data_IF_372502132009
#
_entry.id   IF_372502132009
#
_cell.length_a   1.000
_cell.length_b   1.000
_cell.length_c   1.000
_cell.angle_alpha   90.00
_cell.angle_beta   90.00
_cell.angle_gamma   90.00
#
_symmetry.space_group_name_H-M   'P 1'
#
loop_
_entity.id
_entity.type
_entity.pdbx_description
1 polymer ?
#
# COMPACT_ATOMS: atom_id res chain seq x y z
N UNK A 1 -8.37 2.95 13.69
CA UNK A 1 -7.25 3.12 14.55
C UNK A 1 -6.67 3.56 15.29
N UNK A 2 -6.65 5.08 15.13
CA UNK A 2 -6.28 6.33 15.89
C UNK A 2 -7.20 6.04 17.21
N UNK A 3 -8.48 6.21 17.51
CA UNK A 3 -9.32 5.77 18.74
C UNK A 3 -8.86 5.06 19.54
N UNK A 4 -8.21 3.81 18.89
CA UNK A 4 -7.53 2.62 19.50
C UNK A 4 -6.04 3.12 20.47
N UNK A 5 -5.23 3.80 19.55
CA UNK A 5 -3.92 3.74 19.71
C UNK A 5 -4.25 5.00 20.71
N UNK A 6 -4.73 6.34 20.59
CA UNK A 6 -4.78 7.11 21.60
C UNK A 6 -5.21 7.01 22.68
N UNK A 7 -6.15 5.64 23.52
CA UNK A 7 -6.41 5.37 24.16
C UNK A 7 -5.60 4.80 25.07
N UNK A 8 -4.79 3.57 24.35
CA UNK A 8 -3.79 2.77 24.82
C UNK A 8 -2.70 3.85 25.05
N UNK A 9 -2.05 4.82 24.26
CA UNK A 9 -1.32 5.35 24.76
C UNK A 9 -2.13 6.07 26.03
N UNK A 10 -2.86 7.03 26.25
CA UNK A 10 -3.71 7.57 27.28
C UNK A 10 -3.60 6.77 28.67
N UNK A 11 -3.69 5.48 28.61
CA UNK A 11 -3.72 4.31 29.96
C UNK A 11 -2.26 4.49 29.78
N UNK A 12 -1.21 3.80 29.21
CA UNK A 12 -0.47 3.54 29.35
C UNK A 12 1.20 4.97 29.73
N UNK A 13 0.31 6.93 29.86
CA UNK A 13 1.06 7.55 30.22
C UNK A 13 0.97 7.69 31.79
N UNK A 14 -0.79 7.36 32.01
CA UNK A 14 -0.73 7.84 33.23
C UNK A 14 -0.95 6.37 34.03
N UNK A 15 -0.44 6.50 35.38
CA UNK A 15 -0.20 5.27 36.42
C UNK A 15 -1.18 5.03 36.93
N UNK A 16 -2.24 6.07 37.65
CA UNK A 16 -3.72 6.21 37.91
C UNK A 16 -4.54 5.28 36.90
N UNK A 17 -4.60 5.33 35.85
CA UNK A 17 -5.43 4.87 34.52
C UNK A 17 -5.13 3.60 34.87
N UNK A 18 -3.72 3.41 34.46
CA UNK A 18 -3.23 2.05 34.22
C UNK A 18 -3.38 1.23 35.63
N UNK A 19 -3.79 1.52 37.05
CA UNK A 19 -4.15 0.83 38.07
C UNK A 19 -5.43 0.47 37.72
N UNK A 20 -6.42 1.49 37.71
CA UNK A 20 -7.64 1.34 37.24
C UNK A 20 -8.28 -0.02 36.19
N UNK A 21 -7.59 0.27 35.47
CA UNK A 21 -8.02 -0.90 34.02
C UNK A 21 -7.29 -2.03 34.28
N UNK A 22 -6.05 -1.69 33.68
CA UNK A 22 -4.91 -3.02 34.47
C UNK A 22 -4.16 -3.49 33.14
N UNK A 23 -2.80 -3.96 33.03
CA UNK A 23 -2.54 -4.60 32.07
C UNK A 23 -3.06 -5.53 31.46
N UNK A 24 -4.09 -6.27 31.34
CA UNK A 24 -4.95 -7.23 30.45
C UNK A 24 -5.65 -6.30 29.60
N UNK A 25 -5.65 -5.13 30.28
CA UNK A 25 -6.76 -4.52 29.31
C UNK A 25 -5.77 -3.82 28.07
N UNK A 26 -4.45 -3.28 28.10
CA UNK A 26 -3.51 -2.75 27.46
C UNK A 26 -3.49 -3.99 26.53
N UNK A 27 -3.13 -5.64 26.74
CA UNK A 27 -2.47 -6.13 26.07
C UNK A 27 -3.85 -6.32 25.42
N UNK A 28 -5.02 -6.56 25.53
CA UNK A 28 -6.38 -6.64 24.64
C UNK A 28 -6.52 -5.61 23.71
N UNK A 29 -6.46 -4.34 23.93
CA UNK A 29 -6.51 -3.08 23.47
C UNK A 29 -5.39 -3.40 22.47
N UNK A 30 -4.44 -3.68 22.85
CA UNK A 30 -3.37 -3.94 21.55
C UNK A 30 -3.27 -4.88 20.77
N UNK A 31 -4.47 -6.29 20.87
CA UNK A 31 -4.87 -7.19 19.96
C UNK A 31 -5.89 -6.38 19.11
N UNK A 32 -6.64 -5.79 19.72
CA UNK A 32 -7.91 -4.88 18.69
C UNK A 32 -7.35 -3.98 17.60
N UNK A 33 -5.82 -3.34 18.03
CA UNK A 33 -5.45 -2.48 17.35
C UNK A 33 -4.53 -3.04 16.10
N UNK A 34 -4.08 -4.17 16.55
CA UNK A 34 -3.26 -5.12 15.33
C UNK A 34 -4.41 -5.57 14.32
N UNK A 35 -5.00 -6.16 15.18
CA UNK A 35 -6.32 -6.33 13.97
C UNK A 35 -7.43 -5.48 13.31
N UNK A 36 -7.18 -3.86 13.74
CA UNK A 36 -7.87 -3.17 12.54
C UNK A 36 -6.66 -2.74 12.19
N UNK A 37 -5.21 -2.64 12.02
CA UNK A 37 -4.23 -2.58 10.88
C UNK A 37 -4.40 -3.63 10.61
N UNK A 38 -4.20 -5.02 10.65
CA UNK A 38 -3.99 -5.99 9.18
C UNK A 38 -5.65 -5.78 8.28
N UNK A 39 -6.65 -4.85 9.43
CA UNK A 39 -8.10 -5.35 8.62
C UNK A 39 -7.59 -4.03 7.59
N UNK A 40 -7.73 -2.94 7.87
CA UNK A 40 -6.99 -2.00 7.26
C UNK A 40 -5.72 -2.55 5.47
N UNK A 41 -4.99 -2.89 6.19
CA UNK A 41 -3.88 -3.08 4.98
C UNK A 41 -4.43 -4.06 4.23
N UNK A 42 -5.59 -4.97 4.20
CA UNK A 42 -6.23 -6.05 3.99
C UNK A 42 -7.22 -5.38 2.68
N UNK A 43 -8.23 -4.69 3.69
CA UNK A 43 -9.45 -3.71 2.90
C UNK A 43 -8.78 -3.20 1.37
N UNK A 44 -7.47 -2.20 1.87
CA UNK A 44 -6.77 -0.93 1.12
C UNK A 44 -5.80 -1.78 0.33
N UNK A 45 -5.28 -2.68 -0.09
CA UNK A 45 -3.87 -2.98 -0.61
C UNK A 45 -4.34 -4.36 -1.17
N UNK A 46 -5.05 -5.29 -0.54
CA UNK A 46 -5.06 -6.54 -1.30
C UNK A 46 -5.72 -5.95 -2.85
N UNK A 47 -6.58 -5.85 -3.64
CA UNK A 47 -6.80 -5.05 -4.88
C UNK A 47 -5.59 -5.28 -5.88
N UNK A 48 -4.89 -3.78 -5.32
CA UNK A 48 -3.67 -3.21 -6.16
C UNK A 48 -2.37 -4.45 -5.75
N UNK A 49 -2.56 -5.37 -4.68
CA UNK A 49 -1.19 -6.41 -4.94
C UNK A 49 -2.01 -7.47 -5.78
N UNK A 50 -3.17 -7.48 -6.17
CA UNK A 50 -3.71 -8.54 -6.56
C UNK A 50 -3.08 -8.63 -8.42
N UNK A 51 -2.85 -7.58 -9.04
CA UNK A 51 -2.24 -7.38 -9.88
C UNK A 51 -0.60 -7.10 -10.29
N UNK A 52 0.27 -7.65 -8.64
CA UNK A 52 1.39 -7.87 -9.10
C UNK A 52 1.59 -9.09 -8.68
N UNK A 53 0.28 -9.83 -8.54
CA UNK A 53 0.58 -11.73 -8.48
C UNK A 53 1.24 -11.96 -10.11
N UNK A 54 1.93 -13.35 -9.73
CA UNK A 54 2.23 -14.46 -10.87
C UNK A 54 0.76 -15.29 -11.65
N UNK A 55 0.10 -15.38 -10.49
CA UNK A 55 -0.89 -16.19 -10.98
C UNK A 55 -2.00 -15.59 -12.45
N UNK A 56 -2.08 -16.46 -13.21
CA UNK A 56 -2.76 -16.10 -14.31
C UNK A 56 -1.97 -15.39 -15.23
N UNK A 57 -0.56 -15.65 -14.97
CA UNK A 57 0.05 -14.43 -16.51
C UNK A 57 0.39 -15.18 -17.51
N UNK A 58 0.78 -16.46 -17.29
CA UNK A 58 0.99 -17.51 -18.03
C UNK A 58 -0.08 -18.15 -18.63
N UNK A 59 -0.47 -19.00 -20.14
CA UNK A 59 -1.74 -19.29 -20.22
C UNK A 59 -1.44 -20.60 -20.39
N UNK A 60 -2.32 -21.75 -19.41
CA UNK A 60 -2.61 -22.75 -19.55
C UNK A 60 -2.81 -23.78 -20.47
N UNK A 61 -1.86 -24.52 -21.28
CA UNK A 61 -1.74 -24.98 -22.49
C UNK A 61 -1.22 -24.69 -23.63
N UNK A 62 -0.39 -23.59 -23.26
CA UNK A 62 0.77 -22.71 -24.57
C UNK A 62 2.01 -22.91 -24.14
N UNK A 63 2.83 -22.02 -24.74
CA UNK A 63 4.10 -21.90 -24.69
C UNK A 63 4.50 -20.91 -23.12
N UNK A 64 5.39 -21.85 -21.97
CA UNK A 64 5.23 -20.96 -20.82
C UNK A 64 5.37 -19.52 -20.93
N UNK A 65 5.45 -18.92 -22.06
CA UNK A 65 5.16 -17.29 -22.16
C UNK A 65 4.31 -16.52 -21.26
N UNK A 66 4.93 -15.64 -20.63
CA UNK A 66 3.14 -14.28 -20.05
C UNK A 66 2.95 -13.76 -21.77
N UNK A 67 1.29 -13.71 -20.77
CA UNK A 67 0.52 -13.06 -22.10
C UNK A 67 0.95 -11.89 -21.87
N UNK A 68 0.77 -11.19 -23.36
CA UNK A 68 1.08 -9.37 -23.30
C UNK A 68 -0.27 -8.60 -22.56
N UNK A 69 -0.84 -9.23 -23.35
CA UNK A 69 -2.62 -8.71 -22.92
C UNK A 69 -2.73 -8.74 -21.54
N UNK A 70 -2.57 -9.44 -20.80
CA UNK A 70 -2.79 -10.01 -19.39
C UNK A 70 -1.25 -8.63 -18.60
N UNK A 71 -0.92 -9.10 -19.44
CA UNK A 71 0.12 -8.17 -18.44
C UNK A 71 0.04 -6.81 -18.27
N UNK A 72 -0.28 -6.32 -19.88
CA UNK A 72 -1.21 -4.77 -20.18
C UNK A 72 -2.22 -4.37 -19.29
N UNK A 73 -3.02 -5.56 -18.86
CA UNK A 73 -4.22 -5.47 -17.71
C UNK A 73 -4.01 -5.20 -16.66
N UNK A 74 -3.15 -6.25 -16.55
CA UNK A 74 -2.18 -6.00 -14.80
C UNK A 74 -1.40 -4.34 -14.72
N UNK A 75 -0.90 -4.31 -15.68
CA UNK A 75 -0.40 -2.98 -15.11
C UNK A 75 -1.14 -1.93 -15.35
N UNK A 76 -1.81 -1.86 -15.99
CA UNK A 76 -3.48 -0.57 -16.38
C UNK A 76 -4.00 -0.63 -14.84
N UNK A 77 -4.77 -2.18 -14.74
CA UNK A 77 -5.57 -2.28 -12.91
C UNK A 77 -4.37 -1.74 -12.08
N UNK A 78 -3.39 -2.02 -11.69
CA UNK A 78 -2.49 -1.60 -10.82
C UNK A 78 -2.76 -0.04 -10.75
N UNK A 79 -2.40 0.46 -11.65
CA UNK A 79 -1.87 2.09 -11.81
C UNK A 79 -3.61 2.69 -11.33
N UNK A 80 -4.88 2.39 -11.96
CA UNK A 80 -6.13 2.65 -11.56
C UNK A 80 -5.79 2.88 -10.09
N UNK A 81 -5.58 1.30 -9.32
CA UNK A 81 -6.05 1.02 -8.23
C UNK A 81 -4.82 2.16 -7.38
N UNK A 82 -3.97 2.01 -7.58
CA UNK A 82 -2.76 2.73 -6.81
C UNK A 82 -3.31 4.41 -7.13
N UNK A 83 -3.81 4.77 -8.01
CA UNK A 83 -4.19 6.40 -8.27
C UNK A 83 -5.36 6.64 -7.20
N UNK A 84 -6.15 5.47 -7.11
CA UNK A 84 -7.73 5.66 -6.50
C UNK A 84 -7.19 5.77 -4.92
N UNK A 85 -6.48 4.54 -4.12
CA UNK A 85 -5.91 4.29 -2.90
C UNK A 85 -5.21 6.08 -2.92
N UNK A 86 -4.18 6.50 -3.17
CA UNK A 86 -3.37 7.63 -2.95
C UNK A 86 -4.75 8.75 -2.57
N UNK A 87 -5.33 8.83 -3.99
CA UNK A 87 -6.66 10.02 -3.96
C UNK A 87 -7.13 10.13 -2.41
N UNK A 88 -7.49 8.86 -2.20
CA UNK A 88 -8.42 8.62 -1.29
C UNK A 88 -7.66 9.16 0.26
N UNK A 89 -6.34 7.96 0.38
CA UNK A 89 -5.97 7.98 1.89
C UNK A 89 -4.97 9.08 2.13
N UNK A 90 -4.49 9.77 0.95
CA UNK A 90 -3.86 11.33 1.33
C UNK A 90 -5.08 12.22 2.47
N UNK A 91 -6.72 11.95 1.64
CA UNK A 91 -7.58 12.88 2.30
C UNK A 91 -7.59 12.46 4.01
N UNK A 92 -7.31 10.88 4.28
CA UNK A 92 -7.55 10.33 5.54
C UNK A 92 -6.07 11.14 6.78
N UNK A 93 -6.81 11.08 7.79
CA UNK A 93 -5.42 11.44 8.95
C UNK A 93 -5.11 10.60 9.99
N UNK A 94 -3.85 10.17 10.26
CA UNK A 94 -3.36 9.43 11.59
C UNK A 94 -2.53 10.88 12.36
N UNK A 95 -3.26 11.35 13.44
CA UNK A 95 -2.32 11.91 14.43
C UNK A 95 -1.33 12.08 15.34
N UNK A 96 -1.04 10.63 15.03
CA UNK A 96 -0.01 10.23 15.64
C UNK A 96 1.05 9.90 14.69
N UNK A 97 2.56 10.62 15.05
CA UNK A 97 3.59 10.56 14.29
C UNK A 97 4.15 9.57 13.75
N UNK A 98 4.46 8.42 14.69
CA UNK A 98 4.55 7.49 14.90
C UNK A 98 4.31 5.90 14.32
N UNK A 99 2.42 6.35 14.50
CA UNK A 99 1.97 5.58 14.03
C UNK A 99 1.73 5.69 12.55
N UNK A 100 1.72 7.08 12.22
CA UNK A 100 1.88 7.01 10.39
C UNK A 100 2.88 6.68 10.27
N UNK A 101 4.00 7.14 10.22
CA UNK A 101 5.19 6.70 9.96
C UNK A 101 5.27 5.12 9.97
N UNK A 102 4.75 4.40 10.78
CA UNK A 102 4.51 2.70 10.79
C UNK A 102 4.13 2.20 9.26
N UNK A 103 3.02 2.99 9.60
CA UNK A 103 2.06 2.13 8.03
C UNK A 103 2.98 2.57 7.18
N UNK A 104 3.35 3.73 6.97
CA UNK A 104 3.71 4.13 5.97
C UNK A 104 5.03 3.38 5.67
N UNK A 105 5.57 3.08 6.65
CA UNK A 105 7.09 2.48 5.68
C UNK A 105 6.31 0.73 5.52
N UNK A 106 5.28 -0.32 6.36
CA UNK A 106 5.13 -1.04 6.57
C UNK A 106 4.34 -1.01 5.15
N UNK A 107 3.40 -0.38 4.85
CA UNK A 107 2.91 -0.18 3.36
C UNK A 107 3.88 -0.33 2.13
N UNK A 108 5.25 0.76 2.14
CA UNK A 108 5.68 0.72 1.46
C UNK A 108 6.56 -0.35 0.87
N UNK A 109 7.60 -0.78 1.89
CA UNK A 109 8.09 -2.34 2.15
C UNK A 109 7.45 -3.38 1.61
N UNK A 110 6.14 -3.59 1.86
CA UNK A 110 5.17 -4.59 0.76
C UNK A 110 4.85 -4.19 -0.49
N UNK A 111 4.68 -2.91 -0.47
CA UNK A 111 4.24 -2.55 -1.71
C UNK A 111 5.61 -2.50 -3.15
N UNK A 112 6.71 -2.38 -2.64
CA UNK A 112 7.94 -1.72 -3.47
C UNK A 112 8.52 -2.87 -3.65
N UNK A 113 8.55 -4.17 -2.57
CA UNK A 113 8.83 -5.23 -3.10
C UNK A 113 7.56 -6.55 -4.06
N UNK A 114 6.73 -6.01 -3.73
CA UNK A 114 5.88 -6.48 -4.70
C UNK A 114 6.01 -5.96 -6.25
N UNK A 115 6.50 -4.90 -6.40
CA UNK A 115 6.22 -3.98 -8.24
C UNK A 115 7.57 -4.21 -8.41
N UNK A 116 8.67 -4.10 -7.52
CA UNK A 116 9.99 -4.38 -8.14
C UNK A 116 9.97 -5.61 -8.62
N UNK A 117 9.74 -6.74 -8.36
CA UNK A 117 9.61 -8.25 -8.48
C UNK A 117 8.74 -8.38 -9.80
N UNK A 118 7.58 -7.74 -9.86
CA UNK A 118 6.74 -7.97 -10.60
C UNK A 118 7.03 -6.92 -11.92
N UNK A 119 7.76 -6.00 -11.98
CA UNK A 119 7.77 -5.60 -13.13
C UNK A 119 9.29 -5.77 -13.85
N UNK A 120 10.67 -6.07 -12.61
CA UNK A 120 12.02 -6.78 -13.28
C UNK A 120 11.64 -8.20 -14.23
N UNK A 121 10.36 -8.95 -13.60
CA UNK A 121 10.55 -9.79 -14.03
C UNK A 121 9.31 -9.74 -15.69
N UNK A 122 8.58 -8.85 -15.71
CA UNK A 122 7.54 -8.94 -16.79
C UNK A 122 7.71 -7.35 -17.78
N UNK A 123 8.37 -6.59 -17.11
CA UNK A 123 8.64 -5.28 -17.78
C UNK A 123 9.00 -5.29 -19.66
N UNK A 124 10.23 -6.54 -19.60
CA UNK A 124 10.98 -6.79 -20.68
C UNK A 124 9.85 -7.53 -21.92
N UNK A 125 8.85 -8.12 -21.22
CA UNK A 125 7.74 -8.98 -21.57
C UNK A 125 6.85 -8.09 -22.38
N UNK A 126 6.61 -6.53 -22.33
CA UNK A 126 6.16 -5.80 -22.99
C UNK A 126 6.57 -5.33 -24.31
N UNK A 127 5.70 -4.75 -24.90
CA UNK A 127 6.28 -4.08 -26.06
C UNK A 127 7.85 -3.47 -26.18
N UNK A 128 8.16 -2.91 -26.93
CA UNK A 128 9.34 -2.46 -27.00
C UNK A 128 10.03 -0.94 -26.19
N UNK A 129 10.77 -0.35 -26.00
CA UNK A 129 10.93 0.73 -24.51
C UNK A 129 9.83 2.17 -25.03
N UNK A 130 9.29 2.37 -25.80
CA UNK A 130 8.78 3.84 -25.95
C UNK A 130 7.19 3.17 -25.94
N UNK A 131 6.72 1.70 -26.29
CA UNK A 131 5.47 1.63 -25.74
C UNK A 131 5.07 1.08 -24.63
N UNK A 132 6.37 0.59 -23.26
CA UNK A 132 6.33 0.24 -22.03
C UNK A 132 6.20 1.50 -21.17
N UNK A 133 6.56 2.31 -21.68
CA UNK A 133 6.57 4.11 -21.10
C UNK A 133 4.78 4.42 -21.02
N UNK A 134 4.48 3.85 -21.70
CA UNK A 134 2.89 4.02 -21.53
C UNK A 134 2.07 2.93 -20.69
N UNK A 135 2.39 1.55 -19.78
CA UNK A 135 2.27 1.05 -19.13
C UNK A 135 2.41 1.46 -17.83
N UNK A 136 3.89 1.02 -17.92
CA UNK A 136 4.87 0.54 -16.51
C UNK A 136 4.69 3.04 -16.25
N UNK A 137 3.92 2.97 -15.58
CA UNK A 137 3.81 4.43 -15.25
C UNK A 137 4.79 4.88 -14.18
N UNK A 138 4.94 4.47 -13.20
CA UNK A 138 6.31 4.62 -11.62
C UNK A 138 7.40 4.07 -12.21
N UNK A 139 8.18 4.76 -11.13
CA UNK A 139 9.24 4.10 -10.63
C UNK A 139 9.19 3.85 -9.50
N UNK A 140 10.05 2.72 -8.43
CA UNK A 140 10.01 2.59 -7.03
C UNK A 140 10.29 3.71 -6.24
N UNK A 141 11.15 4.43 -7.23
CA UNK A 141 10.90 6.01 -5.98
C UNK A 141 10.28 6.78 -5.93
N UNK A 142 9.07 7.12 -7.19
CA UNK A 142 7.80 7.70 -7.45
C UNK A 142 6.89 6.76 -6.60
N UNK A 143 6.67 5.97 -6.47
CA UNK A 143 5.92 4.99 -5.82
C UNK A 143 6.15 5.44 -4.13
N UNK A 144 7.59 5.31 -3.24
CA UNK A 144 8.17 5.59 -2.27
C UNK A 144 7.27 6.92 -2.06
N UNK A 145 7.67 8.14 -2.89
CA UNK A 145 7.72 9.99 -2.29
C UNK A 145 6.08 9.72 -2.22
N UNK A 146 5.13 9.25 -2.96
CA UNK A 146 3.51 8.99 -2.68
C UNK A 146 3.65 8.72 -1.80
N UNK A 147 3.72 7.19 -1.08
CA UNK A 147 3.46 6.56 0.11
C UNK A 147 3.40 7.34 1.23
N UNK A 148 5.10 8.42 1.27
CA UNK A 148 5.63 9.30 2.64
C UNK A 148 4.18 10.68 2.44
N UNK A 149 3.06 10.80 1.23
CA UNK A 149 2.36 11.91 1.42
C UNK A 149 0.82 10.91 1.89
N UNK A 150 0.99 9.77 2.44
CA UNK A 150 -0.54 8.92 3.09
C UNK A 150 -0.56 9.41 4.21
N UNK A 151 -2.05 9.84 4.84
CA UNK A 151 -2.39 10.73 5.99
C UNK A 151 -2.08 11.72 6.74
N UNK A 152 -1.62 12.65 5.72
CA UNK A 152 -1.77 13.82 6.24
C UNK A 152 -2.73 14.70 6.02
N UNK A 153 -4.29 14.65 5.56
CA UNK A 153 -5.07 14.88 5.67
C UNK A 153 -5.62 15.91 4.57
N UNK A 154 -4.76 16.19 3.60
CA UNK A 154 -5.16 16.91 2.30
C UNK A 154 -5.09 15.81 1.35
N UNK A 155 -6.17 15.45 0.22
CA UNK A 155 -6.39 15.20 -0.35
C UNK A 155 -5.54 15.51 -1.43
N UNK A 156 -4.67 15.06 -2.18
CA UNK A 156 -3.76 15.09 -3.06
C UNK A 156 -4.45 14.56 -4.20
N UNK A 157 -4.03 14.80 -5.65
CA UNK A 157 -4.64 14.04 -6.95
C UNK A 157 -2.90 13.56 -7.10
N UNK A 158 -2.83 12.22 -7.99
CA UNK A 158 -1.60 12.18 -8.83
C UNK A 158 -1.52 13.41 -9.90
N UNK A 159 -0.08 14.21 -9.63
CA UNK A 159 0.42 14.89 -10.62
C UNK A 159 1.01 14.17 -11.44
N UNK A 160 0.87 13.95 -12.67
CA UNK A 160 1.56 12.92 -13.38
C UNK A 160 3.19 13.51 -13.89
N UNK A 161 4.14 13.00 -13.45
CA UNK A 161 5.14 13.72 -14.24
C UNK A 161 4.93 13.96 -15.44
N UNK A 162 5.30 14.60 -16.34
CA UNK A 162 5.23 14.77 -17.95
C UNK A 162 6.96 14.21 -17.91
N UNK A 163 7.83 12.99 -17.63
CA UNK A 163 8.77 12.56 -17.97
C UNK A 163 8.97 13.27 -19.36
N UNK A 164 10.33 14.02 -19.25
CA UNK A 164 10.90 14.61 -19.95
C UNK A 164 11.57 13.58 -21.27
#
# INVERSE_FOLDING_TARGET
MNNICYMVQKVKDSEELRAVVGDDWIRTYGGRFRRCATSYERASWSTMLSFLKDEGVCVRGGSNAPSRAILKERFKGFNAAFEEVYRTQTGWIVPKLELREDLRISISVKLLQAYRTFVGRYASHLDGPRRRDGYVKYCPEDLEGYLMDLFEGVPKAMMHPRRR
#
